data_IF_406850066393
#
_entry.id   IF_406850066393
#
_cell.length_a   1.000
_cell.length_b   1.000
_cell.length_c   1.000
_cell.angle_alpha   90.00
_cell.angle_beta   90.00
_cell.angle_gamma   90.00
#
_symmetry.space_group_name_H-M   'P 1'
#
loop_
_entity.id
_entity.type
_entity.pdbx_description
1 polymer ?
#
# COMPACT_ATOMS: atom_id res chain seq x y z
N UNK A 1 25.33 -26.17 16.79
CA UNK A 1 24.13 -25.68 16.56
C UNK A 1 25.03 -24.56 15.42
N UNK A 2 24.55 -24.27 14.15
CA UNK A 2 25.48 -23.85 13.03
C UNK A 2 24.47 -22.85 12.80
N UNK A 3 24.80 -21.49 13.16
CA UNK A 3 24.41 -20.39 12.78
C UNK A 3 25.01 -19.65 11.65
N UNK A 4 23.91 -20.02 10.42
CA UNK A 4 24.26 -19.44 9.23
C UNK A 4 23.88 -18.13 8.81
N UNK A 5 25.27 -17.58 9.46
CA UNK A 5 25.44 -16.17 8.59
C UNK A 5 25.30 -16.17 7.05
N UNK A 6 24.14 -15.88 6.32
CA UNK A 6 23.77 -15.89 5.33
C UNK A 6 24.24 -14.46 4.56
N UNK A 7 25.81 -14.21 4.26
CA UNK A 7 26.73 -13.42 3.96
C UNK A 7 26.13 -13.33 2.12
N UNK A 8 25.30 -12.78 1.94
CA UNK A 8 24.97 -12.73 0.56
C UNK A 8 26.10 -11.23 0.21
N UNK A 9 26.54 -11.10 0.15
CA UNK A 9 27.50 -10.21 -1.27
C UNK A 9 27.77 -10.51 -1.93
N UNK A 10 27.02 -10.03 -3.49
CA UNK A 10 27.99 -11.12 -4.37
C UNK A 10 26.93 -10.41 -5.67
N UNK A 11 26.92 -8.67 -5.88
CA UNK A 11 26.87 -8.19 -7.59
C UNK A 11 26.03 -8.34 -8.72
N UNK A 12 24.69 -7.40 -7.98
CA UNK A 12 24.54 -6.57 -9.40
C UNK A 12 24.16 -5.17 -8.57
N UNK A 13 25.10 -3.98 -9.82
CA UNK A 13 24.75 -2.97 -9.66
C UNK A 13 23.56 -2.82 -10.24
N UNK A 14 22.81 -2.41 -8.95
CA UNK A 14 21.37 -2.41 -9.04
C UNK A 14 20.54 -1.99 -7.75
N UNK A 15 20.68 -0.79 -7.29
CA UNK A 15 19.63 0.52 -6.55
C UNK A 15 19.97 -0.81 -4.74
N UNK A 16 20.63 0.41 -3.90
CA UNK A 16 20.40 0.35 -3.06
C UNK A 16 18.24 0.81 -2.84
N UNK A 17 17.82 -0.02 -2.20
CA UNK A 17 16.47 0.96 -2.53
C UNK A 17 16.28 2.15 -1.04
N UNK A 18 16.53 3.01 -1.86
CA UNK A 18 16.66 4.46 -1.30
C UNK A 18 15.27 4.62 -0.70
N UNK A 19 15.58 5.39 0.53
CA UNK A 19 13.99 5.97 1.24
C UNK A 19 13.05 6.66 -0.27
N UNK A 20 13.59 7.32 -1.07
CA UNK A 20 12.87 7.94 -2.35
C UNK A 20 12.47 6.70 -2.82
N UNK A 21 12.54 5.43 -3.05
CA UNK A 21 11.65 4.60 -3.01
C UNK A 21 10.66 4.33 -2.61
N UNK A 22 10.84 4.18 -1.26
CA UNK A 22 9.72 3.98 -0.91
C UNK A 22 8.78 4.89 -1.02
N UNK A 23 9.14 6.29 -0.46
CA UNK A 23 8.55 7.37 -1.29
C UNK A 23 7.95 7.64 -2.45
N UNK A 24 8.36 6.86 -3.65
CA UNK A 24 7.91 6.89 -4.81
C UNK A 24 6.86 5.71 -4.94
N UNK A 25 7.04 4.61 -4.37
CA UNK A 25 5.77 3.67 -4.42
C UNK A 25 4.92 4.10 -3.14
N UNK A 26 4.72 5.04 -2.43
CA UNK A 26 3.87 5.55 -1.41
C UNK A 26 3.01 6.40 -2.08
N UNK A 27 4.05 7.20 -3.16
CA UNK A 27 2.83 7.81 -3.90
C UNK A 27 2.18 7.47 -4.94
N UNK A 28 2.63 6.11 -5.49
CA UNK A 28 1.42 5.46 -6.48
C UNK A 28 0.96 4.68 -6.03
N UNK A 29 1.10 4.30 -4.63
CA UNK A 29 0.02 3.48 -4.19
C UNK A 29 -1.67 4.83 -3.84
N UNK A 30 -0.63 6.09 -2.99
CA UNK A 30 -1.98 6.81 -2.78
C UNK A 30 -2.39 7.46 -4.14
N UNK A 31 -2.09 7.35 -5.21
CA UNK A 31 -2.48 7.58 -6.76
C UNK A 31 -2.97 6.52 -7.27
N UNK A 32 -2.89 5.70 -6.67
CA UNK A 32 -3.72 4.35 -7.07
C UNK A 32 -5.06 4.02 -6.41
N UNK A 33 -4.86 4.80 -4.55
CA UNK A 33 -5.91 4.84 -4.12
C UNK A 33 -6.79 6.27 -4.42
N UNK A 34 -6.72 7.45 -5.10
CA UNK A 34 -7.21 8.15 -5.50
C UNK A 34 -8.20 7.67 -6.61
N UNK A 35 -7.40 7.13 -7.80
CA UNK A 35 -8.27 6.77 -8.85
C UNK A 35 -9.61 5.84 -8.66
N UNK A 36 -9.21 4.84 -7.43
CA UNK A 36 -10.59 3.67 -6.63
C UNK A 36 -11.46 4.79 -6.23
N UNK A 37 -10.72 5.74 -5.23
CA UNK A 37 -12.11 7.01 -4.50
C UNK A 37 -12.79 7.34 -6.19
N UNK A 38 -12.11 7.85 -6.53
CA UNK A 38 -12.92 8.31 -7.71
C UNK A 38 -13.61 7.56 -8.96
N UNK A 39 -13.46 6.57 -9.08
CA UNK A 39 -14.10 4.89 -9.70
C UNK A 39 -15.06 4.73 -8.78
N UNK A 40 -15.52 5.06 -7.48
CA UNK A 40 -16.24 4.70 -6.35
C UNK A 40 -17.30 6.24 -6.40
N UNK A 41 -16.98 7.28 -6.73
CA UNK A 41 -17.63 8.35 -6.76
C UNK A 41 -18.48 8.01 -8.23
N UNK A 42 -17.80 7.43 -9.26
CA UNK A 42 -18.54 7.49 -10.68
C UNK A 42 -19.57 6.33 -10.54
N UNK A 43 -19.47 4.96 -9.52
CA UNK A 43 -20.39 4.09 -9.40
C UNK A 43 -20.93 4.53 -9.01
N UNK A 44 -21.43 5.82 -7.91
CA UNK A 44 -22.49 6.13 -6.73
C UNK A 44 -23.78 7.04 -7.71
N UNK A 45 -22.75 7.93 -8.60
CA UNK A 45 -23.47 8.71 -9.96
C UNK A 45 -24.22 7.99 -11.02
N UNK A 46 -23.61 6.68 -11.15
CA UNK A 46 -24.23 5.64 -12.10
C UNK A 46 -25.61 4.93 -11.22
N UNK A 47 -25.50 5.00 -9.83
CA UNK A 47 -26.84 4.22 -9.38
C UNK A 47 -27.68 5.32 -9.26
N UNK A 48 -27.42 6.15 -9.10
CA UNK A 48 -28.58 7.46 -9.19
C UNK A 48 -29.02 7.72 -10.49
N UNK A 49 -28.34 7.83 -11.55
CA UNK A 49 -29.05 7.82 -13.24
C UNK A 49 -29.28 6.94 -13.00
N UNK A 50 -29.37 5.44 -13.00
CA UNK A 50 -29.58 3.90 -13.57
C UNK A 50 -31.30 3.97 -12.63
N UNK A 51 -32.23 3.18 -13.70
CA UNK A 51 -33.46 2.86 -13.62
C UNK A 51 -33.35 1.64 -13.54
N UNK A 52 -32.35 0.58 -14.38
CA UNK A 52 -32.70 -0.40 -14.15
C UNK A 52 -32.22 -1.26 -12.97
N UNK A 53 -32.72 -2.15 -11.98
CA UNK A 53 -32.14 -3.25 -11.12
C UNK A 53 -31.39 -4.43 -11.72
N UNK A 54 -31.03 -4.79 -12.99
CA UNK A 54 -29.92 -5.73 -12.83
C UNK A 54 -28.60 -4.82 -13.23
N UNK A 55 -28.68 -3.41 -13.95
CA UNK A 55 -26.93 -2.50 -13.62
C UNK A 55 -27.48 -1.93 -12.05
N UNK A 56 -28.20 -2.00 -11.38
CA UNK A 56 -27.72 -1.76 -10.01
C UNK A 56 -26.71 -2.32 -9.58
N UNK A 57 -27.79 -3.79 -9.33
CA UNK A 57 -26.32 -5.23 -8.77
C UNK A 57 -25.22 -5.17 -9.25
N UNK A 58 -25.36 -5.04 -10.65
CA UNK A 58 -23.61 -5.12 -11.21
C UNK A 58 -23.09 -4.03 -11.20
N UNK A 59 -23.70 -2.54 -10.55
CA UNK A 59 -22.69 -1.79 -9.91
C UNK A 59 -22.26 -1.76 -8.34
N UNK A 60 -23.36 -2.37 -7.79
CA UNK A 60 -22.72 -2.96 -6.47
C UNK A 60 -21.78 -3.53 -6.06
N UNK A 61 -22.11 -4.69 -7.09
CA UNK A 61 -20.91 -6.04 -7.05
C UNK A 61 -19.59 -5.38 -7.37
N UNK A 62 -19.40 -4.17 -7.98
CA UNK A 62 -18.36 -3.71 -8.58
C UNK A 62 -17.75 -2.52 -7.28
N UNK A 63 -18.79 -1.81 -6.46
CA UNK A 63 -18.53 -1.32 -6.08
C UNK A 63 -17.79 -1.78 -4.76
N UNK A 64 -18.10 -2.56 -4.53
CA UNK A 64 -18.02 -4.03 -3.28
C UNK A 64 -16.52 -4.29 -3.45
N UNK A 65 -16.27 -4.86 -4.75
CA UNK A 65 -14.66 -5.01 -5.42
C UNK A 65 -14.15 -3.92 -5.05
N UNK A 66 -13.81 -2.88 -5.09
CA UNK A 66 -13.11 -1.48 -5.75
C UNK A 66 -13.11 -1.25 -4.13
N UNK A 67 -14.47 -1.71 -2.87
CA UNK A 67 -13.74 -1.40 -2.00
C UNK A 67 -12.71 -2.36 -1.47
N UNK A 68 -12.74 -3.12 -1.37
CA UNK A 68 -11.93 -4.55 -1.25
C UNK A 68 -10.65 -4.05 -1.64
N UNK A 69 -10.49 -3.46 -2.81
CA UNK A 69 -9.14 -2.93 -3.09
C UNK A 69 -8.70 -2.24 -3.03
N UNK A 70 -9.36 -0.66 -2.31
CA UNK A 70 -9.02 0.71 -1.24
C UNK A 70 -8.34 -0.15 -0.31
N UNK A 71 -9.46 -1.25 0.56
CA UNK A 71 -8.55 -1.69 1.77
C UNK A 71 -7.43 -2.22 1.46
N UNK A 72 -7.22 -2.98 1.14
CA UNK A 72 -5.73 -3.69 0.14
C UNK A 72 -4.82 -2.91 0.02
N UNK A 73 -4.95 -1.51 -1.19
CA UNK A 73 -3.98 -0.68 -1.19
C UNK A 73 -3.58 0.10 0.12
N UNK A 74 -4.92 0.19 1.01
CA UNK A 74 -4.30 1.30 2.26
C UNK A 74 -3.55 0.14 3.47
N UNK A 75 -3.77 -1.20 3.00
CA UNK A 75 -2.95 -1.74 3.82
C UNK A 75 -1.55 -2.44 3.21
N UNK A 76 -1.45 -2.16 2.03
CA UNK A 76 0.29 -2.29 1.25
C UNK A 76 0.54 -0.40 1.26
N UNK A 77 0.04 0.56 1.79
CA UNK A 77 0.59 1.68 1.94
C UNK A 77 1.24 1.32 3.65
N UNK A 78 0.72 1.21 4.64
CA UNK A 78 1.02 0.76 6.10
C UNK A 78 2.23 -0.41 5.87
N UNK A 79 2.40 -1.21 5.04
CA UNK A 79 3.57 -2.20 4.66
C UNK A 79 4.58 -1.30 4.48
N UNK A 80 4.29 -0.42 3.60
CA UNK A 80 5.40 0.47 2.62
C UNK A 80 6.22 1.40 3.82
N UNK A 81 4.78 2.05 4.34
CA UNK A 81 5.67 2.64 6.02
C UNK A 81 6.54 2.26 6.81
N UNK A 82 5.73 0.62 7.19
CA UNK A 82 6.97 -0.07 8.33
C UNK A 82 7.82 -0.73 7.79
N UNK A 83 7.94 -0.81 6.51
CA UNK A 83 9.36 -1.31 5.68
C UNK A 83 10.65 -0.06 5.69
N UNK A 84 9.87 1.34 5.03
CA UNK A 84 11.03 2.46 5.42
C UNK A 84 11.27 2.72 6.59
N UNK A 85 10.10 2.41 7.73
CA UNK A 85 10.34 2.82 9.11
C UNK A 85 11.54 1.90 9.13
N UNK A 86 11.61 0.69 8.99
CA UNK A 86 12.32 -0.34 9.40
C UNK A 86 13.79 -0.36 8.45
N UNK A 87 13.99 -0.04 7.50
CA UNK A 87 15.09 0.36 6.54
C UNK A 87 15.82 1.63 7.09
N UNK A 88 15.43 2.71 7.41
CA UNK A 88 15.67 3.99 8.10
C UNK A 88 16.41 3.71 9.85
N UNK A 89 15.51 2.30 10.13
CA UNK A 89 15.70 2.55 11.59
C UNK A 89 17.34 1.22 11.82
N UNK A 90 17.16 0.46 10.53
CA UNK A 90 18.78 -0.25 10.44
C UNK A 90 19.83 0.81 9.81
N UNK A 91 19.80 1.58 8.98
CA UNK A 91 20.05 2.23 8.25
C UNK A 91 20.78 3.22 9.45
N UNK A 92 20.38 3.85 10.72
CA UNK A 92 20.50 4.60 11.61
C UNK A 92 21.03 3.94 12.87
N UNK A 93 20.70 2.84 13.03
CA UNK A 93 20.61 1.46 14.28
C UNK A 93 22.01 0.98 14.49
N UNK A 94 23.04 1.96 14.29
CA UNK A 94 24.13 2.10 15.99
C UNK A 94 23.21 2.58 16.93
N UNK A 95 22.11 2.57 16.78
CA UNK A 95 21.31 3.10 17.95
C UNK A 95 19.84 3.07 17.74
N UNK A 96 19.21 1.98 18.71
CA UNK A 96 18.37 1.95 19.11
C UNK A 96 16.79 1.78 18.56
N UNK A 97 16.07 0.01 18.96
CA UNK A 97 15.19 -0.23 18.99
C UNK A 97 13.97 0.98 19.09
N UNK A 98 13.15 1.05 18.09
CA UNK A 98 11.58 1.91 18.55
C UNK A 98 10.17 1.19 18.54
N UNK A 99 9.77 0.92 19.51
CA UNK A 99 8.57 0.36 19.50
C UNK A 99 7.79 0.88 18.30
N UNK A 100 7.19 0.32 17.62
CA UNK A 100 5.81 0.91 16.95
C UNK A 100 4.44 0.92 17.71
N UNK A 101 3.92 1.99 18.28
CA UNK A 101 2.99 2.45 18.63
C UNK A 101 2.13 2.82 17.51
N UNK A 102 1.10 1.91 16.94
CA UNK A 102 0.57 2.11 15.83
C UNK A 102 -0.72 2.85 16.29
N UNK A 103 -1.24 3.74 15.86
CA UNK A 103 -2.20 5.12 16.21
C UNK A 103 -3.42 4.38 15.11
N UNK A 104 -4.64 3.76 15.84
CA UNK A 104 -5.56 3.58 14.43
C UNK A 104 -5.84 5.20 13.84
N UNK A 105 -5.87 5.22 12.75
CA UNK A 105 -7.21 6.10 12.66
C UNK A 105 -8.67 6.24 12.37
#
# INVERSE_FOLDING_TARGET
MAFLVATCGGLDSGFVPSVQDFDKKLTEADAYLQILIEQLKLFDDKLQNCQDDEQRKKIETLKETTNSMVESIKHCIVLLQIAKDQYIAENHADGIIYEFRFEPW
#
